data_IF_188522316835
#
_entry.id   IF_188522316835
#
_cell.length_a   1.000
_cell.length_b   1.000
_cell.length_c   1.000
_cell.angle_alpha   90.00
_cell.angle_beta   90.00
_cell.angle_gamma   90.00
#
_symmetry.space_group_name_H-M   'P 1'
#
loop_
_entity.id
_entity.type
_entity.pdbx_description
1 polymer ?
#
# COMPACT_ATOMS: atom_id res chain seq x y z
N UNK A 1 -19.11 8.88 20.28
CA UNK A 1 -18.30 7.47 20.96
C UNK A 1 -18.16 6.80 19.72
N UNK A 2 -16.70 6.47 19.83
CA UNK A 2 -16.35 5.45 18.71
C UNK A 2 -16.75 4.12 18.56
N UNK A 3 -17.41 3.72 17.90
CA UNK A 3 -18.07 2.53 18.09
C UNK A 3 -17.20 1.48 17.87
N UNK A 4 -16.97 0.67 18.83
CA UNK A 4 -15.83 0.33 18.74
C UNK A 4 -16.36 -1.41 17.82
N UNK A 5 -15.70 -0.62 17.20
CA UNK A 5 -16.27 -2.25 15.50
C UNK A 5 -15.69 -2.12 14.74
N UNK A 6 -15.15 -3.17 14.10
CA UNK A 6 -14.64 -2.93 12.67
C UNK A 6 -13.39 -1.92 12.98
N UNK A 7 -11.76 -2.48 13.27
CA UNK A 7 -10.74 -1.85 12.50
C UNK A 7 -10.97 -2.51 11.36
N UNK A 8 -10.94 -1.95 10.02
CA UNK A 8 -10.42 -2.58 8.73
C UNK A 8 -8.91 -2.27 8.41
N UNK A 9 -8.16 -3.67 8.18
CA UNK A 9 -6.85 -3.27 7.28
C UNK A 9 -6.89 -3.72 5.99
N UNK A 10 -6.61 -2.79 4.84
CA UNK A 10 -6.62 -2.54 3.56
C UNK A 10 -4.94 -2.80 3.43
N UNK A 11 -4.49 -4.35 2.49
CA UNK A 11 -3.57 -4.55 2.26
C UNK A 11 -3.23 -4.55 0.60
N UNK A 12 -2.29 -3.59 0.50
CA UNK A 12 -2.56 -3.95 -1.59
C UNK A 12 -0.81 -3.59 -1.93
N UNK A 13 -0.60 -4.98 -2.06
CA UNK A 13 0.34 -5.19 -3.03
C UNK A 13 0.83 -4.68 -4.04
N UNK A 14 1.81 -4.19 -4.50
CA UNK A 14 2.19 -3.59 -5.93
C UNK A 14 3.43 -4.02 -6.44
N UNK A 15 3.18 -4.54 -7.72
CA UNK A 15 4.94 -5.06 -8.54
C UNK A 15 4.51 -4.66 -9.93
N UNK A 16 5.81 -3.54 -9.87
CA UNK A 16 6.11 -2.98 -11.21
C UNK A 16 7.88 -3.60 -11.38
N UNK A 17 7.31 -4.24 -12.82
CA UNK A 17 8.49 -5.34 -13.95
C UNK A 17 8.88 -3.92 -14.50
N UNK A 18 10.34 -3.25 -14.78
CA UNK A 18 10.81 -2.41 -15.65
C UNK A 18 11.34 -3.30 -16.93
N UNK A 19 10.92 -3.08 -18.29
CA UNK A 19 10.95 -3.45 -19.88
C UNK A 19 12.07 -2.45 -20.34
N UNK A 20 12.85 -2.73 -19.99
CA UNK A 20 13.70 -1.76 -20.49
C UNK A 20 14.70 -1.91 -22.17
N UNK A 21 14.08 -0.73 -22.99
CA UNK A 21 15.05 -1.67 -24.81
C UNK A 21 16.23 -0.99 -24.54
N UNK A 22 17.13 -1.46 -25.42
CA UNK A 22 18.70 -0.96 -25.93
C UNK A 22 19.85 -1.40 -24.76
N UNK A 23 20.57 -0.19 -24.64
CA UNK A 23 21.75 -1.01 -23.48
C UNK A 23 21.55 -1.36 -22.18
N UNK A 24 19.51 -1.04 -21.78
CA UNK A 24 19.26 -1.23 -20.32
C UNK A 24 18.37 -2.72 -20.26
N UNK A 25 18.77 -3.45 -21.40
CA UNK A 25 17.93 -4.67 -21.70
C UNK A 25 18.55 -5.82 -20.59
N UNK A 26 19.66 -5.68 -20.30
CA UNK A 26 20.25 -6.44 -18.66
C UNK A 26 19.42 -6.12 -17.47
N UNK A 27 18.72 -4.83 -17.34
CA UNK A 27 17.89 -4.98 -16.38
C UNK A 27 16.28 -5.37 -16.35
N UNK A 28 15.88 -5.97 -17.63
CA UNK A 28 14.25 -5.99 -18.31
C UNK A 28 13.64 -6.94 -16.94
N UNK A 29 14.51 -7.64 -16.50
CA UNK A 29 13.52 -8.61 -15.28
C UNK A 29 13.66 -8.12 -14.19
N UNK A 30 14.26 -6.85 -14.01
CA UNK A 30 14.08 -6.08 -12.76
C UNK A 30 12.45 -5.36 -12.09
N UNK A 31 12.76 -5.87 -11.22
CA UNK A 31 11.26 -4.92 -9.98
C UNK A 31 11.50 -4.41 -8.96
N UNK A 32 10.18 -3.46 -9.02
CA UNK A 32 9.86 -2.70 -7.72
C UNK A 32 8.55 -3.32 -7.27
N UNK A 33 8.84 -3.60 -6.22
CA UNK A 33 7.55 -4.33 -5.04
C UNK A 33 7.57 -3.67 -3.79
N UNK A 34 5.92 -3.25 -3.73
CA UNK A 34 5.57 -2.10 -2.51
C UNK A 34 4.71 -2.61 -1.97
N UNK A 35 4.30 -2.54 -0.32
CA UNK A 35 3.50 -3.26 0.37
C UNK A 35 2.97 -2.14 1.34
N UNK A 36 1.40 -1.81 0.70
CA UNK A 36 0.54 -0.52 1.09
C UNK A 36 -0.44 -1.19 1.91
N UNK A 37 -0.04 -0.65 3.64
CA UNK A 37 -1.28 -1.25 4.58
C UNK A 37 -1.51 -0.05 4.88
N UNK A 38 -3.18 -0.20 5.22
CA UNK A 38 -3.84 0.77 5.68
C UNK A 38 -4.82 0.35 6.92
N UNK A 39 -4.42 1.19 7.80
CA UNK A 39 -5.58 1.17 8.99
C UNK A 39 -6.70 1.61 8.65
N UNK A 40 -8.13 1.50 8.61
CA UNK A 40 -9.30 2.15 8.83
C UNK A 40 -10.10 1.83 9.79
N UNK A 41 -10.46 3.15 10.20
CA UNK A 41 -11.71 3.20 11.19
C UNK A 41 -13.04 3.51 11.03
N UNK A 42 -13.91 2.96 11.30
CA UNK A 42 -15.29 3.52 11.68
C UNK A 42 -16.03 4.37 12.75
N UNK A 43 -16.03 5.69 12.35
CA UNK A 43 -16.19 6.70 13.65
C UNK A 43 -17.66 6.97 13.22
N UNK A 44 -18.24 7.82 14.54
CA UNK A 44 -19.30 8.49 14.40
C UNK A 44 -19.19 9.76 15.27
N UNK A 45 -19.46 10.82 14.92
CA UNK A 45 -19.28 11.81 15.46
C UNK A 45 -21.10 12.50 15.82
N UNK A 46 -21.38 12.47 15.20
CA UNK A 46 -23.03 12.73 15.21
C UNK A 46 -23.85 11.45 15.29
N UNK A 47 -24.70 10.76 15.91
CA UNK A 47 -25.79 9.47 16.25
C UNK A 47 -26.34 9.73 14.21
N UNK A 48 -26.17 8.52 13.81
CA UNK A 48 -26.66 8.03 12.28
C UNK A 48 -25.49 8.74 11.56
N UNK A 49 -24.56 9.35 11.73
CA UNK A 49 -23.63 9.51 10.66
C UNK A 49 -22.24 9.01 10.94
N UNK A 50 -22.00 7.82 9.89
CA UNK A 50 -21.31 6.70 9.70
C UNK A 50 -19.96 7.73 8.85
N UNK A 51 -18.38 7.57 9.56
CA UNK A 51 -17.40 7.84 8.94
C UNK A 51 -16.64 6.82 8.73
N UNK A 52 -15.76 7.12 7.36
CA UNK A 52 -14.79 6.08 7.60
C UNK A 52 -13.31 7.21 7.34
N UNK A 53 -12.45 6.78 7.96
CA UNK A 53 -11.29 7.40 8.64
C UNK A 53 -10.16 6.35 8.62
N UNK A 54 -8.90 6.96 8.14
CA UNK A 54 -7.71 6.37 7.72
C UNK A 54 -7.35 6.82 9.14
N UNK A 55 -6.80 6.19 9.83
CA UNK A 55 -6.21 6.47 11.13
C UNK A 55 -4.52 6.24 11.38
N UNK A 56 -3.89 5.77 10.19
CA UNK A 56 -2.58 5.92 10.48
C UNK A 56 -2.02 5.99 8.68
N UNK A 57 -1.45 6.88 8.29
CA UNK A 57 -0.58 7.53 6.97
C UNK A 57 0.51 7.02 7.05
N UNK A 58 1.00 7.67 7.94
CA UNK A 58 3.10 6.80 8.62
C UNK A 58 3.28 5.32 8.25
N UNK A 59 2.81 4.40 8.54
CA UNK A 59 2.92 3.17 8.35
C UNK A 59 1.95 2.54 6.74
N UNK A 60 1.51 3.56 6.07
CA UNK A 60 0.81 3.20 4.69
C UNK A 60 2.23 2.54 3.68
N UNK A 61 3.26 3.19 3.65
CA UNK A 61 4.08 2.16 3.09
C UNK A 61 5.14 1.51 3.64
N UNK A 62 5.05 -0.31 4.00
CA UNK A 62 5.84 -0.63 4.81
C UNK A 62 7.44 -0.67 4.31
N UNK A 63 7.36 0.28 3.31
CA UNK A 63 8.46 -0.01 2.36
C UNK A 63 8.82 -0.50 0.98
N UNK A 64 9.60 -0.07 -0.08
CA UNK A 64 9.68 -0.85 -1.26
C UNK A 64 10.77 -1.84 -0.79
N UNK A 65 11.01 -2.72 -2.10
CA UNK A 65 12.24 -3.87 -2.42
C UNK A 65 12.30 -3.56 -3.99
N UNK A 66 13.74 -3.33 -4.17
CA UNK A 66 14.22 -3.15 -5.73
C UNK A 66 14.67 -4.44 -5.51
N UNK A 67 14.26 -5.27 -6.54
CA UNK A 67 15.22 -6.73 -7.40
C UNK A 67 15.51 -6.49 -8.54
N UNK A 68 17.26 -5.96 -8.65
CA UNK A 68 17.82 -5.52 -9.83
C UNK A 68 18.37 -6.99 -10.06
N UNK A 69 17.76 -7.93 -11.43
CA UNK A 69 18.26 -8.78 -12.19
C UNK A 69 18.86 -8.26 -12.98
N UNK A 70 20.37 -8.95 -12.99
CA UNK A 70 21.16 -8.65 -13.67
C UNK A 70 20.96 -10.28 -14.79
N UNK A 71 20.18 -9.81 -16.27
CA UNK A 71 20.30 -11.05 -16.94
C UNK A 71 21.76 -11.38 -17.32
#
# INVERSE_FOLDING_TARGET
KVLHGSQLMLNLYSRLVLRLPGIFHFLSESSVETNITSHIALTQDTPGDLKLVIKDCSHLLGGFRVNLQKG
#
